data_IF_455506488403
#
_entry.id   IF_455506488403
#
_cell.length_a   1.000
_cell.length_b   1.000
_cell.length_c   1.000
_cell.angle_alpha   90.00
_cell.angle_beta   90.00
_cell.angle_gamma   90.00
#
_symmetry.space_group_name_H-M   'P 1'
#
loop_
_entity.id
_entity.type
_entity.pdbx_description
1 polymer ?
#
# COMPACT_ATOMS: atom_id res chain seq x y z
N UNK A 1 -66.64 17.24 55.00
CA UNK A 1 -65.92 15.60 55.51
C UNK A 1 -65.12 14.96 54.07
N UNK A 2 -64.19 14.87 53.95
CA UNK A 2 -63.16 13.82 53.32
C UNK A 2 -63.25 13.08 52.30
N UNK A 3 -62.31 13.59 51.40
CA UNK A 3 -61.89 13.10 50.00
C UNK A 3 -61.61 11.58 50.43
N UNK A 4 -62.16 10.75 49.17
CA UNK A 4 -61.03 9.64 49.24
C UNK A 4 -59.82 9.27 48.76
N UNK A 5 -58.66 8.87 48.28
CA UNK A 5 -57.49 8.62 47.40
C UNK A 5 -57.84 7.66 46.80
N UNK A 6 -58.00 7.99 45.15
CA UNK A 6 -57.92 6.26 44.30
C UNK A 6 -56.94 6.71 44.10
N UNK A 7 -56.61 4.72 44.02
CA UNK A 7 -55.40 3.80 44.02
C UNK A 7 -54.29 3.89 43.18
N UNK A 8 -53.15 4.35 43.47
CA UNK A 8 -51.91 3.91 42.45
C UNK A 8 -51.92 2.66 42.56
N UNK A 9 -51.72 1.81 41.75
CA UNK A 9 -51.31 0.45 41.08
C UNK A 9 -50.63 0.50 40.12
N UNK A 10 -49.44 -0.24 40.13
CA UNK A 10 -49.27 -0.90 38.73
C UNK A 10 -48.13 0.16 37.79
N UNK A 11 -46.54 0.55 38.69
CA UNK A 11 -45.67 0.93 38.31
C UNK A 11 -44.28 0.30 38.28
N UNK A 12 -44.60 -0.62 39.57
CA UNK A 12 -43.36 -1.57 40.14
C UNK A 12 -42.25 -2.67 39.23
N UNK A 13 -42.69 -3.20 38.27
CA UNK A 13 -42.47 -4.36 37.41
C UNK A 13 -41.33 -3.73 35.86
N UNK A 14 -41.31 -2.28 36.01
CA UNK A 14 -40.81 -1.73 34.59
C UNK A 14 -39.49 -1.27 35.59
N UNK A 15 -39.70 -0.37 36.64
CA UNK A 15 -38.25 0.23 37.51
C UNK A 15 -37.67 -0.77 37.71
N UNK A 16 -38.05 -2.10 38.45
CA UNK A 16 -37.06 -2.96 38.41
C UNK A 16 -36.12 -3.33 37.18
N UNK A 17 -37.17 -4.04 36.06
CA UNK A 17 -36.01 -4.20 35.21
C UNK A 17 -34.82 -2.86 34.44
N UNK A 18 -35.24 -1.51 34.93
CA UNK A 18 -34.80 -0.60 34.17
C UNK A 18 -33.56 -0.41 35.11
N UNK A 19 -34.00 -1.05 36.61
CA UNK A 19 -32.81 -0.87 38.00
C UNK A 19 -31.63 -2.13 37.59
N UNK A 20 -32.42 -2.89 37.14
CA UNK A 20 -31.17 -4.74 36.95
C UNK A 20 -30.48 -4.37 35.83
N UNK A 21 -30.93 -3.71 34.53
CA UNK A 21 -30.55 -3.39 33.65
C UNK A 21 -29.33 -2.60 33.53
N UNK A 22 -29.44 -0.93 34.66
CA UNK A 22 -28.43 -0.04 35.07
C UNK A 22 -27.44 -0.79 35.91
N UNK A 23 -27.45 -1.97 36.53
CA UNK A 23 -26.93 -2.10 37.56
C UNK A 23 -26.08 -3.16 36.70
N UNK A 24 -26.69 -4.07 35.57
CA UNK A 24 -25.53 -4.87 34.78
C UNK A 24 -24.91 -3.84 34.24
N UNK A 25 -24.98 -3.08 33.79
CA UNK A 25 -24.21 -2.01 32.69
C UNK A 25 -22.84 -1.13 33.70
N UNK A 26 -23.34 -1.00 34.62
CA UNK A 26 -22.69 -0.39 35.98
C UNK A 26 -21.37 -1.38 35.90
N UNK A 27 -21.61 -2.79 36.39
CA UNK A 27 -21.04 -3.47 36.52
C UNK A 27 -20.55 -4.13 35.74
N UNK A 28 -20.44 -4.29 34.31
CA UNK A 28 -19.29 -4.40 33.33
C UNK A 28 -19.00 -3.42 32.64
N UNK A 29 -19.11 -2.29 32.85
CA UNK A 29 -17.92 -0.96 33.42
C UNK A 29 -16.86 -0.77 34.40
N UNK A 30 -17.13 -1.28 35.33
CA UNK A 30 -16.63 -1.94 37.10
C UNK A 30 -15.38 -2.80 36.45
N UNK A 31 -15.87 -4.01 36.08
CA UNK A 31 -15.20 -4.96 35.56
C UNK A 31 -13.83 -4.51 34.23
N UNK A 32 -14.60 -4.03 33.77
CA UNK A 32 -13.52 -3.43 31.98
C UNK A 32 -12.85 -2.18 33.01
N UNK A 33 -12.94 -1.45 33.76
CA UNK A 33 -12.09 -1.06 34.28
C UNK A 33 -10.92 -1.31 35.46
N UNK A 34 -11.02 -2.40 36.32
CA UNK A 34 -10.15 -3.43 36.95
C UNK A 34 -9.13 -3.91 35.44
N UNK A 35 -9.82 -4.40 34.78
CA UNK A 35 -9.36 -4.96 33.28
C UNK A 35 -8.03 -3.67 32.93
N UNK A 36 -8.59 -2.25 32.96
CA UNK A 36 -7.84 -1.28 31.95
C UNK A 36 -6.89 -0.56 33.14
N UNK A 37 -6.83 -0.46 34.71
CA UNK A 37 -5.94 -0.22 36.18
C UNK A 37 -4.86 -1.08 35.81
N UNK A 38 -4.37 -2.31 35.21
CA UNK A 38 -3.17 -3.25 35.37
C UNK A 38 -2.23 -2.85 34.28
N UNK A 39 -2.66 -2.03 33.39
CA UNK A 39 -1.97 -1.73 32.54
C UNK A 39 -1.15 -0.28 32.80
N UNK A 40 -1.98 0.69 33.32
CA UNK A 40 -1.34 2.07 33.54
C UNK A 40 0.01 1.87 34.64
N UNK A 41 0.39 1.18 35.46
CA UNK A 41 1.00 1.41 36.13
C UNK A 41 2.68 1.08 35.73
N UNK A 42 2.78 0.14 34.41
CA UNK A 42 4.02 0.03 33.63
C UNK A 42 4.47 1.52 33.04
N UNK A 43 3.29 2.63 32.55
CA UNK A 43 4.03 3.09 32.01
C UNK A 43 4.40 4.39 32.41
N UNK A 44 4.54 4.88 33.53
CA UNK A 44 4.81 5.90 34.45
C UNK A 44 6.35 6.19 34.79
N UNK A 45 7.45 4.86 34.05
CA UNK A 45 8.89 5.49 34.73
C UNK A 45 9.36 4.66 33.47
N UNK A 46 9.24 5.66 32.40
CA UNK A 46 10.36 5.86 31.02
C UNK A 46 10.33 7.13 30.90
N UNK A 47 10.92 7.91 31.66
CA UNK A 47 11.33 9.61 31.53
C UNK A 47 12.93 9.26 31.18
N UNK A 48 13.55 8.25 30.47
CA UNK A 48 14.93 8.56 30.33
C UNK A 48 15.65 8.93 28.94
N UNK A 49 16.50 9.08 28.74
CA UNK A 49 17.12 9.34 27.33
C UNK A 49 17.63 7.75 26.78
N UNK A 50 17.03 7.86 25.20
CA UNK A 50 17.65 6.58 24.76
C UNK A 50 19.30 6.81 24.23
N UNK A 51 20.15 6.66 25.34
CA UNK A 51 21.72 5.96 25.55
C UNK A 51 21.61 4.89 26.35
N UNK A 52 21.46 3.88 26.36
CA UNK A 52 22.21 2.25 26.87
C UNK A 52 21.20 1.62 26.82
N UNK A 53 20.77 1.11 25.64
CA UNK A 53 20.79 -0.71 25.96
C UNK A 53 21.63 -1.53 25.06
N UNK A 54 21.86 -2.55 25.04
CA UNK A 54 22.84 -3.08 24.56
C UNK A 54 24.27 -3.20 24.83
N UNK A 55 24.68 -3.40 26.06
CA UNK A 55 26.05 -3.70 26.96
C UNK A 55 25.54 -5.36 27.04
N UNK A 56 26.61 -6.00 25.95
CA UNK A 56 26.89 -7.52 26.56
C UNK A 56 25.94 -8.64 26.17
N UNK A 57 26.40 -9.20 24.90
CA UNK A 57 26.26 -10.42 24.73
C UNK A 57 27.81 -10.85 23.76
N UNK A 58 28.81 -11.32 24.52
CA UNK A 58 29.82 -12.00 24.16
C UNK A 58 29.51 -13.14 24.78
N UNK A 59 29.64 -14.20 23.67
CA UNK A 59 30.33 -15.56 23.46
C UNK A 59 30.02 -16.15 22.34
N UNK A 60 31.22 -16.71 21.17
CA UNK A 60 31.70 -17.09 20.80
C UNK A 60 30.45 -17.97 20.12
N UNK A 61 31.48 -17.77 18.48
CA UNK A 61 30.74 -18.94 17.03
C UNK A 61 29.02 -18.76 17.14
N UNK A 62 28.80 -17.85 16.22
CA UNK A 62 27.49 -17.39 15.07
C UNK A 62 27.97 -16.65 14.28
N UNK A 63 28.61 -16.80 12.80
CA UNK A 63 28.75 -15.69 11.98
C UNK A 63 27.51 -15.52 11.21
N UNK A 64 26.46 -15.64 11.47
CA UNK A 64 25.13 -15.64 10.56
C UNK A 64 23.79 -15.01 10.90
N UNK A 65 23.80 -14.48 11.66
CA UNK A 65 22.54 -13.24 12.72
C UNK A 65 22.72 -12.09 13.14
N UNK A 66 23.78 -11.63 12.31
CA UNK A 66 23.66 -9.83 12.39
C UNK A 66 22.63 -9.40 11.90
N UNK A 67 21.47 -9.36 12.09
CA UNK A 67 20.62 -8.06 11.60
C UNK A 67 21.09 -6.78 11.85
N UNK A 68 21.33 -6.26 10.64
CA UNK A 68 22.03 -5.08 10.22
C UNK A 68 21.32 -3.56 10.94
N UNK A 69 21.79 -3.15 11.11
CA UNK A 69 21.22 -1.73 12.16
C UNK A 69 19.99 -1.27 11.29
N UNK A 70 19.95 -1.51 9.81
CA UNK A 70 19.05 -0.75 8.82
C UNK A 70 17.73 -1.61 8.78
N UNK A 71 18.17 -2.96 9.02
CA UNK A 71 17.01 -4.06 9.09
C UNK A 71 16.14 -3.49 10.14
N UNK A 72 16.86 -3.28 11.39
CA UNK A 72 16.26 -2.81 12.88
C UNK A 72 15.68 -1.26 12.92
N UNK A 73 16.25 -0.82 12.05
CA UNK A 73 15.55 0.77 11.91
C UNK A 73 14.14 0.72 11.40
N UNK A 74 14.41 -0.31 9.96
CA UNK A 74 13.15 0.04 9.24
C UNK A 74 12.28 -0.81 9.96
N UNK A 75 12.02 -1.90 10.70
CA UNK A 75 10.93 -2.71 11.86
C UNK A 75 10.64 -1.73 12.60
N UNK A 76 11.64 -0.47 13.30
CA UNK A 76 11.45 0.08 14.48
C UNK A 76 10.52 1.37 13.72
N UNK A 77 10.80 2.14 12.31
CA UNK A 77 9.86 2.80 11.87
C UNK A 77 8.62 2.02 11.17
N UNK A 78 8.62 0.53 11.06
CA UNK A 78 7.57 0.04 10.40
C UNK A 78 6.19 -0.13 11.65
N UNK A 79 6.74 -0.34 13.18
CA UNK A 79 6.04 0.08 14.12
C UNK A 79 5.65 0.96 14.47
N UNK A 80 6.40 2.08 14.49
CA UNK A 80 5.93 3.43 14.16
C UNK A 80 4.50 3.71 13.96
N UNK A 81 4.29 3.06 12.51
CA UNK A 81 3.55 3.26 11.66
C UNK A 81 2.47 2.57 11.87
N UNK A 82 2.48 1.43 12.67
CA UNK A 82 1.42 0.56 13.03
C UNK A 82 0.58 1.52 14.23
N UNK A 83 1.15 1.86 15.14
CA UNK A 83 1.04 2.66 16.61
C UNK A 83 0.22 4.11 16.12
N UNK A 84 1.02 4.60 14.77
CA UNK A 84 -0.43 5.69 14.35
C UNK A 84 -1.37 4.58 13.34
N UNK A 85 -2.86 4.64 14.25
CA UNK A 85 -3.70 3.77 14.26
C UNK A 85 -4.23 3.68 12.81
N UNK A 86 -3.71 3.65 11.60
CA UNK A 86 -3.79 4.22 10.41
C UNK A 86 -4.85 2.49 9.99
N UNK A 87 -5.93 1.91 10.53
CA UNK A 87 -6.97 1.04 9.91
C UNK A 87 -8.02 1.99 9.34
N UNK A 88 -8.73 2.18 7.88
CA UNK A 88 -9.79 2.81 8.05
C UNK A 88 -10.94 1.11 7.64
N UNK A 89 -11.79 1.50 8.74
CA UNK A 89 -13.15 1.14 8.85
C UNK A 89 -13.27 1.24 6.99
N UNK A 90 -13.78 0.33 6.53
CA UNK A 90 -13.87 0.82 5.02
C UNK A 90 -15.23 0.31 4.69
N UNK A 91 -16.40 1.01 4.22
CA UNK A 91 -17.72 0.54 3.80
C UNK A 91 -17.26 1.32 1.71
N UNK A 92 -16.62 1.62 1.47
CA UNK A 92 -16.39 2.09 -0.30
C UNK A 92 -15.12 1.95 -0.73
N UNK A 93 -14.84 1.02 -1.80
CA UNK A 93 -14.35 0.67 -2.70
C UNK A 93 -14.13 -0.49 -2.60
N UNK A 94 -15.00 -1.76 -3.37
CA UNK A 94 -15.60 -2.66 -3.09
C UNK A 94 -14.33 -3.42 -4.21
N UNK A 95 -13.40 -4.48 -3.34
CA UNK A 95 -12.78 -5.13 -3.92
C UNK A 95 -13.98 -6.30 -4.83
N UNK A 96 -13.47 -6.39 -5.76
CA UNK A 96 -13.79 -7.27 -6.96
C UNK A 96 -14.44 -8.60 -5.96
N UNK A 97 -15.94 -9.05 -6.32
CA UNK A 97 -16.24 -10.29 -5.18
C UNK A 97 -15.14 -11.40 -5.29
N UNK A 98 -14.00 -12.04 -4.85
CA UNK A 98 -13.66 -13.24 -4.68
C UNK A 98 -14.17 -14.64 -4.36
N UNK A 99 -14.53 -15.51 -5.18
CA UNK A 99 -14.72 -16.51 -4.62
C UNK A 99 -13.76 -17.42 -4.54
N UNK A 100 -13.22 -17.34 -3.48
CA UNK A 100 -12.14 -18.15 -3.04
C UNK A 100 -12.34 -18.63 -1.45
N UNK A 101 -12.00 -19.61 -1.22
CA UNK A 101 -11.94 -20.74 0.09
C UNK A 101 -11.01 -20.36 0.52
N UNK A 102 -10.01 -19.68 0.63
CA UNK A 102 -8.19 -19.11 0.98
C UNK A 102 -8.91 -17.59 1.03
N UNK A 103 -8.64 -17.03 2.31
CA UNK A 103 -8.38 -15.03 2.18
C UNK A 103 -8.25 -14.83 1.25
N UNK A 104 -8.26 -13.04 0.85
CA UNK A 104 -7.77 -12.28 0.30
C UNK A 104 -6.73 -11.82 0.20
N UNK A 105 -5.67 -12.46 0.26
CA UNK A 105 -4.55 -12.73 0.65
C UNK A 105 -3.77 -13.51 -0.46
N UNK A 106 -2.70 -13.06 -1.75
CA UNK A 106 -2.34 -14.06 -2.39
C UNK A 106 -1.24 -15.33 -1.33
N UNK A 107 -1.14 -16.17 -2.04
CA UNK A 107 -0.55 -17.24 -1.49
C UNK A 107 1.35 -16.96 -1.39
N UNK A 108 0.97 -15.82 -1.45
CA UNK A 108 2.77 -16.06 -1.81
C UNK A 108 3.52 -13.83 -1.49
N UNK A 109 4.95 -13.67 -0.63
CA UNK A 109 5.17 -12.15 -0.29
C UNK A 109 5.68 -12.28 -0.84
N UNK A 110 6.08 -10.50 -0.88
CA UNK A 110 7.43 -10.29 -1.62
C UNK A 110 8.94 -10.86 -0.81
N UNK A 111 8.55 -10.72 -0.07
CA UNK A 111 9.99 -10.95 0.93
C UNK A 111 10.24 -12.46 1.28
N UNK A 112 9.64 -13.27 0.64
CA UNK A 112 9.54 -15.08 0.64
C UNK A 112 10.79 -15.00 -0.69
N UNK A 113 10.70 -14.25 -1.48
CA UNK A 113 11.29 -14.71 -2.76
C UNK A 113 12.54 -14.73 -2.88
N UNK A 114 13.27 -15.64 -3.53
CA UNK A 114 14.90 -15.71 -3.90
C UNK A 114 15.28 -14.44 -4.50
N UNK A 115 16.22 -14.09 -4.86
CA UNK A 115 16.81 -12.91 -5.80
C UNK A 115 17.60 -14.26 -6.26
N UNK A 116 17.21 -13.93 -7.82
CA UNK A 116 17.75 -14.28 -9.01
C UNK A 116 19.02 -14.01 -9.65
N UNK A 117 19.97 -15.08 -10.15
CA UNK A 117 21.53 -14.50 -10.43
C UNK A 117 21.06 -13.82 -11.79
N UNK A 118 19.94 -13.77 -12.44
CA UNK A 118 19.79 -12.93 -13.86
C UNK A 118 19.11 -11.58 -13.31
N UNK A 119 17.96 -11.71 -12.67
CA UNK A 119 17.40 -9.94 -12.67
C UNK A 119 17.06 -10.21 -10.93
N UNK A 120 17.72 -10.02 -10.43
CA UNK A 120 17.96 -9.72 -8.58
C UNK A 120 16.86 -9.23 -8.40
N UNK A 121 16.45 -9.32 -7.11
CA UNK A 121 15.65 -8.13 -6.44
C UNK A 121 16.21 -7.23 -6.34
N UNK A 122 15.41 -5.91 -6.56
CA UNK A 122 16.18 -3.95 -5.59
C UNK A 122 15.60 -3.80 -4.74
N UNK A 123 14.34 -4.43 -4.42
CA UNK A 123 14.02 -3.73 -2.55
C UNK A 123 14.44 -5.08 -1.88
N UNK A 124 15.19 -4.55 -1.22
CA UNK A 124 15.18 -5.57 0.04
C UNK A 124 13.92 -5.63 0.85
N UNK A 125 13.59 -6.77 2.02
CA UNK A 125 11.67 -7.14 2.37
C UNK A 125 11.83 -5.77 3.39
N UNK A 126 12.94 -4.72 4.01
CA UNK A 126 12.70 -3.68 4.11
C UNK A 126 11.77 -2.64 3.41
N UNK A 127 12.54 -2.20 2.13
CA UNK A 127 12.32 -1.06 1.53
C UNK A 127 10.73 -1.82 0.96
N UNK A 128 10.74 -2.70 0.73
CA UNK A 128 9.31 -3.13 -0.14
C UNK A 128 8.11 -2.61 1.21
N UNK A 129 8.54 -2.97 2.04
CA UNK A 129 7.40 -2.48 3.37
C UNK A 129 6.99 -0.76 3.56
N UNK A 130 8.17 -0.50 3.45
CA UNK A 130 8.28 1.24 3.14
C UNK A 130 7.74 1.71 2.24
N UNK A 131 7.63 1.34 1.07
CA UNK A 131 7.07 1.77 -0.31
C UNK A 131 5.66 0.78 -0.31
N UNK A 132 5.58 0.08 0.07
CA UNK A 132 4.24 -0.29 0.22
C UNK A 132 3.42 0.54 1.44
N UNK A 133 3.78 1.20 2.40
CA UNK A 133 2.95 1.54 3.31
C UNK A 133 2.89 3.23 2.69
N UNK A 134 4.23 3.45 2.15
CA UNK A 134 3.83 5.03 1.95
C UNK A 134 2.62 5.36 0.57
N UNK A 135 2.54 3.76 0.08
CA UNK A 135 1.46 3.38 -1.40
C UNK A 135 0.27 3.60 -0.72
N UNK A 136 0.09 2.68 0.58
CA UNK A 136 -1.02 3.07 1.53
C UNK A 136 -1.45 4.43 2.07
N UNK A 137 -0.52 5.16 2.52
CA UNK A 137 -1.07 6.73 2.87
C UNK A 137 -1.55 6.97 1.93
N UNK A 138 -0.74 6.88 0.41
CA UNK A 138 -1.54 7.89 -0.84
C UNK A 138 -2.84 7.14 -0.85
N UNK A 139 -2.93 6.02 -1.23
CA UNK A 139 -4.43 5.53 -1.74
C UNK A 139 -5.46 5.69 -0.11
N UNK A 140 -4.94 6.15 0.74
CA UNK A 140 -6.09 6.40 1.85
C UNK A 140 -6.39 8.18 1.67
N UNK A 141 -5.40 8.89 1.36
CA UNK A 141 -5.66 10.40 1.04
C UNK A 141 -6.61 10.42 0.13
N UNK A 142 -6.22 9.55 -1.11
CA UNK A 142 -6.59 9.36 -2.31
C UNK A 142 -8.67 8.88 -2.62
N UNK A 143 -8.57 8.01 -1.68
CA UNK A 143 -10.03 7.27 -1.78
C UNK A 143 -10.74 8.22 -0.26
N UNK A 144 -9.99 9.12 0.41
CA UNK A 144 -10.42 9.56 1.35
C UNK A 144 -11.22 11.50 0.87
N UNK A 145 -10.56 11.77 -0.46
CA UNK A 145 -10.76 13.08 -0.70
C UNK A 145 -11.16 12.80 -2.40
N UNK A 146 -11.61 11.19 -2.71
CA UNK A 146 -12.27 10.93 -4.18
C UNK A 146 -11.06 11.66 -5.38
N UNK A 147 -9.65 11.36 -4.84
CA UNK A 147 -9.13 11.91 -5.87
C UNK A 147 -8.34 10.58 -7.04
N UNK A 148 -9.00 10.42 -8.05
CA UNK A 148 -8.24 9.20 -8.72
C UNK A 148 -7.25 8.99 -9.22
N UNK A 149 -6.88 7.87 -9.13
CA UNK A 149 -5.23 7.26 -9.00
C UNK A 149 -5.15 6.13 -10.25
N UNK A 150 -4.44 5.56 -10.54
CA UNK A 150 -3.86 4.62 -10.98
C UNK A 150 -2.72 4.11 -11.38
N UNK A 151 -2.49 2.66 -11.04
CA UNK A 151 -0.95 2.18 -11.20
C UNK A 151 -0.75 2.44 -12.71
N UNK A 152 0.47 2.59 -12.88
CA UNK A 152 1.06 2.99 -14.54
C UNK A 152 2.45 2.33 -14.72
N UNK A 153 3.15 2.15 -15.72
CA UNK A 153 4.34 1.54 -15.93
C UNK A 153 5.09 0.41 -15.51
N UNK A 154 6.40 0.39 -14.65
CA UNK A 154 6.43 -0.67 -13.55
C UNK A 154 5.26 -1.20 -13.01
N UNK A 155 4.71 -0.61 -12.23
CA UNK A 155 4.04 -0.84 -11.14
C UNK A 155 2.51 -1.57 -11.75
N UNK A 156 2.10 -1.21 -12.89
CA UNK A 156 0.73 -1.91 -13.36
C UNK A 156 1.29 -3.02 -14.34
N UNK A 157 2.50 -3.25 -15.00
CA UNK A 157 3.45 -4.26 -15.21
C UNK A 157 3.78 -5.22 -13.90
N UNK A 158 4.00 -5.15 -12.58
CA UNK A 158 4.12 -5.84 -11.71
C UNK A 158 2.50 -6.18 -11.13
N UNK A 159 1.61 -5.06 -10.84
CA UNK A 159 0.41 -5.66 -10.26
C UNK A 159 -0.58 -6.81 -11.51
N UNK A 160 -0.06 -6.71 -12.34
CA UNK A 160 -0.46 -7.52 -13.86
C UNK A 160 0.22 -8.89 -13.94
N UNK A 161 1.32 -8.54 -14.03
CA UNK A 161 2.59 -10.26 -13.99
C UNK A 161 2.81 -10.70 -12.84
N UNK A 162 2.60 -10.46 -11.51
CA UNK A 162 3.33 -11.00 -10.68
C UNK A 162 2.43 -10.78 -9.04
N UNK A 163 1.37 -9.64 -9.73
CA UNK A 163 0.40 -9.37 -7.96
C UNK A 163 1.36 -8.24 -7.31
N UNK A 164 2.39 -7.50 -7.50
CA UNK A 164 3.34 -7.23 -6.56
C UNK A 164 4.54 -6.41 -7.63
N UNK A 165 5.40 -5.44 -6.58
CA UNK A 165 6.46 -4.75 -7.50
C UNK A 165 7.01 -6.01 -8.40
N UNK A 166 7.53 -5.61 -9.52
CA UNK A 166 8.44 -6.57 -10.20
C UNK A 166 9.61 -6.87 -9.05
N UNK A 167 9.90 -7.93 -9.18
CA UNK A 167 11.48 -8.33 -7.97
C UNK A 167 12.37 -6.98 -8.36
N UNK A 168 12.96 -6.89 -10.12
CA UNK A 168 14.33 -6.66 -10.16
C UNK A 168 13.80 -4.84 -10.95
N UNK A 169 12.45 -4.57 -9.83
CA UNK A 169 12.56 -3.36 -10.26
C UNK A 169 12.47 -2.42 -8.69
N UNK A 170 12.67 -0.88 -8.57
CA UNK A 170 12.94 -0.33 -7.52
C UNK A 170 12.19 1.06 -7.04
N UNK A 171 11.53 1.25 -7.75
CA UNK A 171 9.79 2.20 -7.25
C UNK A 171 8.69 1.99 -7.55
N UNK A 172 7.68 2.88 -7.57
CA UNK A 172 6.45 2.90 -8.08
C UNK A 172 5.62 3.91 -8.45
N UNK A 173 5.16 3.50 -9.72
CA UNK A 173 4.78 4.52 -10.45
C UNK A 173 2.74 4.65 -10.59
N UNK A 174 2.68 5.75 -10.10
CA UNK A 174 0.89 6.37 -10.31
C UNK A 174 0.65 7.32 -10.99
N UNK A 175 -0.44 7.50 -11.65
CA UNK A 175 -1.06 8.86 -12.38
C UNK A 175 -2.08 9.39 -11.57
N UNK A 176 -2.62 10.22 -11.91
CA UNK A 176 -3.50 11.36 -11.25
C UNK A 176 -3.89 12.31 -12.23
N UNK A 177 -5.28 13.32 -12.51
CA UNK A 177 -4.93 13.78 -13.47
C UNK A 177 -4.98 14.90 -13.02
N UNK A 178 -4.34 16.09 -13.68
CA UNK A 178 -4.04 17.35 -13.86
C UNK A 178 -4.24 18.26 -12.98
N UNK A 179 -5.43 18.10 -12.96
CA UNK A 179 -6.68 19.38 -12.78
C UNK A 179 -6.48 18.75 -11.09
N UNK A 180 -5.98 17.62 -10.27
CA UNK A 180 -6.16 17.00 -9.01
C UNK A 180 -4.94 17.49 -8.66
N UNK A 181 -4.19 17.72 -9.39
CA UNK A 181 -2.59 18.20 -8.96
C UNK A 181 -2.28 18.83 -7.50
N UNK A 182 -2.87 20.18 -8.09
CA UNK A 182 -2.53 21.22 -6.74
C UNK A 182 -3.05 20.86 -5.68
N UNK A 183 -4.91 20.21 -5.30
CA UNK A 183 -5.09 19.34 -4.27
C UNK A 183 -4.27 18.58 -3.38
N UNK A 184 -4.29 17.54 -4.43
CA UNK A 184 -3.26 16.31 -4.00
C UNK A 184 -2.42 16.51 -3.50
N UNK A 185 -1.44 17.35 -3.79
CA UNK A 185 -0.14 17.77 -3.28
C UNK A 185 0.34 18.78 -1.91
N UNK A 186 -1.06 19.41 -1.82
CA UNK A 186 -1.54 20.09 -0.50
C UNK A 186 -1.97 19.90 0.74
N UNK A 187 -2.65 18.11 0.50
CA UNK A 187 -3.01 16.86 1.32
C UNK A 187 -2.32 16.44 1.62
N UNK A 188 -0.89 15.93 0.97
CA UNK A 188 -0.03 15.45 1.29
C UNK A 188 1.06 15.98 2.36
N UNK A 189 1.31 17.30 1.79
CA UNK A 189 1.69 18.38 2.60
C UNK A 189 1.10 18.71 4.01
N UNK A 190 -0.49 18.37 4.22
CA UNK A 190 -1.10 18.48 5.44
C UNK A 190 -1.16 17.75 6.12
N UNK A 191 -0.91 16.16 6.01
CA UNK A 191 -1.07 14.92 6.24
C UNK A 191 -0.21 14.35 7.74
N UNK A 192 1.04 14.68 7.48
CA UNK A 192 1.96 15.01 8.82
C UNK A 192 3.34 15.43 7.82
N UNK A 193 3.51 16.78 8.39
CA UNK A 193 4.80 17.39 7.86
C UNK A 193 6.14 16.51 8.45
N UNK A 194 5.93 15.76 9.69
CA UNK A 194 7.09 15.25 10.48
C UNK A 194 7.58 13.81 9.26
N UNK A 195 6.41 13.28 8.92
CA UNK A 195 6.46 11.92 8.57
C UNK A 195 7.35 12.01 6.98
N UNK A 196 6.01 12.70 6.18
CA UNK A 196 6.27 12.72 4.50
C UNK A 196 6.39 13.80 3.95
N UNK A 197 7.36 13.70 2.98
CA UNK A 197 7.75 14.67 2.34
C UNK A 197 7.23 14.42 0.48
N UNK A 198 7.67 15.44 0.14
CA UNK A 198 7.23 15.41 -1.90
C UNK A 198 8.32 16.64 -2.31
N UNK A 199 8.87 16.34 -3.56
CA UNK A 199 9.54 16.71 -3.90
C UNK A 199 9.28 16.82 -5.54
N UNK A 200 9.11 17.75 -6.19
CA UNK A 200 8.93 18.29 -7.54
C UNK A 200 9.84 18.61 -8.53
N UNK A 201 9.70 17.70 -9.61
CA UNK A 201 10.71 17.46 -10.78
C UNK A 201 10.13 18.17 -12.18
N UNK A 202 10.57 19.03 -12.18
CA UNK A 202 10.09 20.25 -13.29
C UNK A 202 10.86 20.13 -14.88
N UNK A 203 9.99 20.48 -15.64
CA UNK A 203 10.39 20.31 -17.01
C UNK A 203 11.42 21.65 -17.26
N UNK A 204 12.15 21.44 -19.18
CA UNK A 204 12.73 22.19 -19.09
C UNK A 204 12.21 23.41 -19.27
N UNK A 205 11.08 24.22 -18.92
CA UNK A 205 10.47 25.23 -19.13
C UNK A 205 9.72 25.77 -17.44
N UNK A 206 10.19 24.80 -16.82
CA UNK A 206 10.67 25.23 -15.14
C UNK A 206 8.84 24.14 -14.43
N UNK A 207 7.97 24.13 -15.83
CA UNK A 207 6.83 23.71 -14.91
C UNK A 207 7.05 22.40 -14.35
N UNK A 208 6.34 21.98 -13.42
CA UNK A 208 6.00 21.16 -12.62
C UNK A 208 5.50 19.79 -13.64
N UNK A 209 6.58 18.76 -13.77
CA UNK A 209 6.08 17.38 -14.23
C UNK A 209 5.77 16.67 -13.73
N UNK A 210 6.25 15.88 -12.72
CA UNK A 210 5.69 14.84 -11.71
C UNK A 210 6.37 15.26 -10.53
N UNK A 211 5.78 14.37 -9.12
CA UNK A 211 6.44 14.32 -7.83
C UNK A 211 6.93 13.01 -7.59
N UNK A 212 8.01 13.28 -6.81
CA UNK A 212 8.33 12.20 -5.96
C UNK A 212 7.82 12.18 -4.53
N UNK A 213 6.85 11.38 -3.84
CA UNK A 213 6.59 11.19 -2.43
C UNK A 213 7.88 10.62 -1.59
N UNK A 214 7.85 10.44 -0.53
CA UNK A 214 8.41 9.55 0.34
C UNK A 214 9.17 9.91 1.91
N UNK A 215 9.61 9.23 2.48
CA UNK A 215 9.38 9.05 3.98
C UNK A 215 10.86 10.99 4.04
N UNK A 216 10.45 11.46 5.49
CA UNK A 216 11.38 12.35 5.35
C UNK A 216 12.62 11.22 6.29
N UNK A 217 12.23 10.70 6.81
CA UNK A 217 14.08 9.64 7.48
C UNK A 217 14.36 8.83 7.05
N UNK A 218 13.91 8.29 5.56
CA UNK A 218 14.85 7.65 4.86
C UNK A 218 16.12 7.78 4.50
N UNK A 219 17.10 7.44 4.07
CA UNK A 219 18.33 7.60 3.09
C UNK A 219 17.63 8.32 2.14
N UNK A 220 18.97 9.63 2.08
CA UNK A 220 18.50 10.20 0.63
C UNK A 220 18.93 9.41 -0.62
N UNK A 221 18.17 9.12 -1.50
CA UNK A 221 18.55 8.91 -3.14
C UNK A 221 19.54 9.69 -3.82
N UNK A 222 20.70 8.74 -4.02
CA UNK A 222 21.59 9.18 -4.85
C UNK A 222 22.65 10.74 -4.25
N UNK A 223 21.93 11.37 -2.74
CA UNK A 223 22.86 11.92 -2.36
C UNK A 223 21.86 13.39 -2.96
N UNK A 224 20.78 13.41 -3.37
CA UNK A 224 19.47 14.26 -4.10
C UNK A 224 18.26 14.84 -3.14
N UNK A 225 17.90 15.97 -3.05
CA UNK A 225 16.62 16.59 -2.11
C UNK A 225 15.40 15.56 -1.90
N UNK A 226 15.36 14.35 -2.18
CA UNK A 226 14.37 12.80 -1.60
C UNK A 226 14.84 11.85 -1.39
N UNK A 227 14.21 11.06 -0.79
CA UNK A 227 15.00 9.93 -0.30
C UNK A 227 14.31 8.34 -0.70
N UNK A 228 15.12 7.92 -0.36
CA UNK A 228 14.82 6.15 -0.82
C UNK A 228 13.98 5.28 0.18
N UNK A 229 13.04 4.39 -0.09
CA UNK A 229 12.04 4.45 -1.12
C UNK A 229 11.38 5.55 -1.05
N UNK A 230 10.77 5.94 -2.44
CA UNK A 230 9.75 6.55 -2.90
C UNK A 230 8.71 6.55 -3.94
N UNK A 231 7.84 6.76 -3.88
CA UNK A 231 6.53 7.26 -4.80
C UNK A 231 6.87 8.14 -5.79
N UNK A 232 6.67 7.86 -7.50
CA UNK A 232 6.37 8.68 -8.34
C UNK A 232 5.19 9.12 -8.76
N UNK A 233 4.66 10.46 -8.68
CA UNK A 233 3.24 11.05 -8.95
C UNK A 233 3.45 11.68 -10.45
N UNK A 234 3.06 10.89 -11.61
CA UNK A 234 2.73 11.17 -12.72
C UNK A 234 1.42 11.89 -12.60
N UNK A 235 1.53 13.00 -13.69
CA UNK A 235 0.27 13.52 -14.12
C UNK A 235 -0.49 13.18 -15.79
N UNK A 236 -1.47 13.22 -15.60
CA UNK A 236 -2.01 12.67 -17.20
C UNK A 236 -3.52 14.34 -17.37
N UNK A 237 -3.33 14.26 -18.90
CA UNK A 237 -4.47 15.09 -19.39
C UNK A 237 -5.18 14.21 -19.98
N UNK A 238 -6.58 14.51 -20.71
CA UNK A 238 -7.03 13.69 -21.09
C UNK A 238 -8.31 14.57 -22.06
N UNK A 239 -8.60 14.30 -23.04
CA UNK A 239 -9.90 14.63 -23.71
C UNK A 239 -10.82 13.88 -23.86
N UNK A 240 -11.83 13.88 -25.20
CA UNK A 240 -12.94 12.74 -24.98
C UNK A 240 -12.89 11.75 -25.46
N UNK A 241 -11.28 11.26 -26.04
CA UNK A 241 -11.14 10.19 -26.58
C UNK A 241 -9.71 9.53 -25.74
N UNK A 242 -8.85 9.98 -25.41
CA UNK A 242 -7.51 9.92 -25.49
C UNK A 242 -7.08 10.56 -23.93
N UNK A 243 -6.05 9.94 -23.47
CA UNK A 243 -5.63 10.03 -22.26
C UNK A 243 -3.37 10.22 -22.65
N UNK A 244 -3.19 10.71 -21.87
CA UNK A 244 -1.92 11.27 -22.03
C UNK A 244 -0.85 11.73 -20.94
N UNK A 245 0.39 11.45 -20.50
CA UNK A 245 1.25 11.60 -19.06
C UNK A 245 1.53 13.15 -19.90
N UNK A 246 1.32 14.60 -18.75
CA UNK A 246 1.80 15.97 -19.36
C UNK A 246 3.40 15.71 -19.68
N UNK A 247 3.57 16.61 -20.83
CA UNK A 247 4.58 16.89 -21.34
C UNK A 247 5.60 15.73 -22.19
N UNK A 248 4.51 14.31 -22.03
CA UNK A 248 4.97 13.39 -23.04
C UNK A 248 4.23 12.68 -23.56
N UNK A 249 3.54 13.63 -25.09
CA UNK A 249 2.34 13.39 -25.61
C UNK A 249 2.69 11.68 -26.77
N UNK A 250 3.58 11.08 -26.66
CA UNK A 250 4.40 9.77 -27.37
C UNK A 250 3.71 9.36 -26.23
N UNK A 251 3.48 9.09 -25.06
CA UNK A 251 2.08 8.11 -23.99
C UNK A 251 0.81 7.94 -24.38
N UNK A 252 0.08 8.56 -25.16
CA UNK A 252 -1.09 8.80 -25.91
C UNK A 252 -1.66 7.40 -25.97
N UNK A 253 -3.17 6.86 -24.92
CA UNK A 253 -3.70 5.88 -25.07
C UNK A 253 -5.27 6.46 -25.29
N UNK A 254 -6.10 5.32 -25.79
CA UNK A 254 -7.17 5.80 -25.58
C UNK A 254 -7.73 4.82 -24.29
N UNK A 255 -8.78 6.16 -23.98
CA UNK A 255 -9.96 6.16 -22.70
C UNK A 255 -10.52 4.85 -22.28
N UNK A 256 -11.15 4.14 -23.63
CA UNK A 256 -11.60 2.93 -23.22
C UNK A 256 -10.78 1.87 -22.88
N UNK A 257 -9.24 1.89 -22.87
CA UNK A 257 -8.53 1.00 -22.39
C UNK A 257 -7.86 1.02 -20.63
N UNK A 258 -8.44 2.63 -20.65
CA UNK A 258 -8.13 2.69 -19.45
C UNK A 258 -9.27 2.92 -18.16
N UNK A 259 -10.17 3.44 -19.06
CA UNK A 259 -11.28 3.73 -17.99
C UNK A 259 -12.75 2.38 -18.20
N UNK A 260 -13.54 2.26 -17.06
CA UNK A 260 -13.55 2.41 -15.56
C UNK A 260 -12.26 1.88 -15.66
N UNK A 261 -11.77 2.19 -14.68
CA UNK A 261 -10.69 1.78 -13.38
C UNK A 261 -11.34 0.51 -12.92
N UNK A 262 -9.93 -0.33 -12.90
CA UNK A 262 -10.66 -2.05 -12.23
C UNK A 262 -9.69 -2.08 -11.07
N UNK A 263 -10.07 -2.96 -10.37
CA UNK A 263 -9.12 -3.03 -9.17
C UNK A 263 -8.45 -4.11 -9.19
N UNK A 264 -7.23 -4.34 -9.54
CA UNK A 264 -6.00 -5.58 -9.42
C UNK A 264 -5.06 -5.21 -8.37
N UNK A 265 -4.97 -6.91 -7.54
CA UNK A 265 -3.52 -7.21 -6.81
C UNK A 265 -2.23 -6.17 -6.68
N UNK A 266 -1.79 -5.67 -5.60
CA UNK A 266 -0.46 -5.42 -5.90
C UNK A 266 0.64 -5.28 -4.27
N UNK A 267 1.06 -6.02 -3.92
CA UNK A 267 1.49 -7.12 -2.85
C UNK A 267 -0.02 -6.93 -1.66
N UNK A 268 -0.34 -5.90 -0.72
CA UNK A 268 -1.64 -6.78 0.34
C UNK A 268 -2.68 -5.87 -0.37
N UNK A 269 -2.51 -4.65 -1.39
CA UNK A 269 -3.59 -4.01 -2.00
C UNK A 269 -4.40 -4.37 -2.98
N UNK A 270 -5.42 -4.08 -2.96
CA UNK A 270 -6.30 -3.69 -4.64
C UNK A 270 -6.12 -2.31 -4.72
N UNK A 271 -5.58 -2.08 -6.13
CA UNK A 271 -5.30 -0.90 -6.76
C UNK A 271 -6.05 -0.59 -7.55
N UNK A 272 -6.43 0.61 -7.83
CA UNK A 272 -7.15 0.72 -9.46
C UNK A 272 -6.23 0.80 -10.87
N UNK A 273 -6.16 0.31 -11.83
CA UNK A 273 -5.46 -0.26 -12.64
C UNK A 273 -5.86 0.60 -14.11
N UNK A 274 -6.07 0.39 -15.21
CA UNK A 274 -6.36 0.39 -16.39
C UNK A 274 -7.46 -1.18 -16.77
N UNK A 275 -8.16 -0.96 -16.94
CA UNK A 275 -9.36 -2.12 -17.69
C UNK A 275 -8.25 -2.80 -18.63
N UNK A 276 -7.58 -2.68 -19.52
CA UNK A 276 -7.17 -3.08 -20.73
C UNK A 276 -6.04 -3.17 -20.59
N UNK A 277 -5.28 -3.65 -19.83
CA UNK A 277 -3.33 -3.56 -19.88
C UNK A 277 -2.75 -3.77 -20.86
N UNK A 278 -3.53 -4.91 -21.47
CA UNK A 278 -2.60 -5.53 -22.48
C UNK A 278 -2.56 -4.62 -23.88
N UNK A 279 -3.57 -3.90 -23.73
CA UNK A 279 -3.60 -2.65 -25.04
C UNK A 279 -2.84 -1.62 -24.80
N UNK A 280 -2.15 -1.49 -23.49
CA UNK A 280 -1.44 -0.31 -23.01
C UNK A 280 -0.01 -0.96 -23.25
N UNK A 281 0.15 -2.05 -22.85
CA UNK A 281 1.69 -2.52 -22.89
C UNK A 281 1.98 -2.67 -24.69
N UNK A 282 2.63 -2.07 -24.92
CA UNK A 282 3.28 -2.18 -26.67
C UNK A 282 4.69 -3.48 -27.13
N UNK A 283 4.15 -4.61 -25.88
CA UNK A 283 5.42 -5.50 -26.19
C UNK A 283 4.31 -6.38 -25.14
N UNK A 284 4.90 -8.34 -25.37
CA UNK A 284 4.58 -9.21 -24.42
C UNK A 284 4.95 -9.24 -23.38
N UNK A 285 4.49 -8.82 -21.92
CA UNK A 285 4.84 -9.01 -20.73
C UNK A 285 5.28 -10.28 -20.35
N UNK A 286 5.54 -11.48 -20.79
CA UNK A 286 5.37 -12.95 -20.28
C UNK A 286 6.71 -13.08 -21.64
N UNK A 287 7.31 -12.64 -22.45
CA UNK A 287 8.33 -12.78 -23.14
C UNK A 287 9.71 -12.29 -22.44
N UNK A 288 10.13 -11.21 -22.59
CA UNK A 288 11.88 -11.02 -22.15
C UNK A 288 11.01 -10.19 -21.18
N UNK A 289 11.82 -10.46 -19.97
CA UNK A 289 11.87 -9.67 -18.75
C UNK A 289 13.08 -8.82 -18.70
N UNK A 290 12.84 -7.36 -18.30
CA UNK A 290 13.55 -6.70 -18.55
C UNK A 290 14.16 -5.90 -17.54
N UNK A 291 15.19 -5.65 -16.82
CA UNK A 291 15.53 -4.78 -16.01
C UNK A 291 15.34 -3.44 -16.33
N UNK A 292 15.08 -2.46 -15.51
CA UNK A 292 15.01 -0.77 -16.04
C UNK A 292 16.55 0.27 -16.10
N UNK A 293 16.86 1.04 -16.40
CA UNK A 293 18.02 1.23 -17.47
C UNK A 293 18.41 2.60 -16.25
N UNK A 294 17.86 2.70 -15.04
CA UNK A 294 17.89 4.02 -14.18
C UNK A 294 17.86 3.10 -12.81
N UNK A 295 18.57 3.31 -12.07
CA UNK A 295 19.20 3.03 -10.44
C UNK A 295 18.82 4.02 -9.62
N UNK A 296 17.44 3.64 -9.02
CA UNK A 296 16.24 4.73 -8.28
C UNK A 296 17.03 5.10 -6.94
N UNK A 297 17.67 3.75 -6.33
CA UNK A 297 18.34 4.37 -5.27
C UNK A 297 19.53 5.75 -5.41
N UNK A 298 20.42 4.91 -6.42
CA UNK A 298 21.70 6.04 -6.25
C UNK A 298 21.45 7.12 -7.39
N UNK A 299 20.33 7.08 -7.90
CA UNK A 299 19.78 8.35 -8.78
C UNK A 299 20.54 8.27 -9.84
N UNK A 300 21.11 7.12 -10.58
CA UNK A 300 22.49 6.92 -12.18
C UNK A 300 21.72 6.37 -12.82
N UNK A 301 22.68 6.01 -13.94
CA UNK A 301 22.18 5.23 -15.35
C UNK A 301 22.90 3.81 -14.73
N UNK A 302 21.94 3.19 -15.19
CA UNK A 302 22.49 1.53 -14.90
C UNK A 302 22.58 0.57 -16.46
N UNK A 303 23.22 0.11 -16.81
CA UNK A 303 22.86 -1.21 -17.89
C UNK A 303 21.36 -2.03 -17.59
N UNK A 304 21.01 -1.95 -18.61
CA UNK A 304 19.94 -2.74 -19.16
C UNK A 304 20.04 -4.58 -19.15
N UNK A 305 19.63 -5.02 -18.51
CA UNK A 305 19.46 -6.56 -18.71
C UNK A 305 18.21 -7.46 -18.95
N UNK A 306 18.66 -8.12 -20.01
CA UNK A 306 17.11 -8.49 -20.40
C UNK A 306 17.12 -10.19 -20.87
N UNK A 307 16.24 -10.76 -20.17
CA UNK A 307 15.83 -12.24 -20.05
C UNK A 307 14.90 -12.72 -20.32
N UNK A 308 14.75 -14.07 -21.02
CA UNK A 308 13.36 -14.84 -20.92
C UNK A 308 12.77 -15.00 -19.73
N UNK A 309 11.67 -14.31 -19.81
CA UNK A 309 11.08 -14.27 -18.44
C UNK A 309 10.75 -15.97 -18.05
N UNK A 310 10.64 -16.72 -19.04
CA UNK A 310 10.39 -18.15 -18.69
C UNK A 310 11.75 -18.58 -17.57
N UNK A 311 12.60 -18.31 -17.94
CA UNK A 311 14.08 -18.69 -16.85
C UNK A 311 14.05 -18.17 -16.07
N UNK A 312 12.34 -17.37 -15.47
CA UNK A 312 12.45 -16.75 -14.31
C UNK A 312 11.17 -17.36 -13.23
N UNK A 313 10.43 -18.08 -14.00
CA UNK A 313 9.20 -18.74 -13.64
C UNK A 313 9.20 -19.57 -12.22
N UNK A 314 10.48 -20.01 -12.57
CA UNK A 314 11.18 -21.25 -11.26
C UNK A 314 10.95 -20.41 -9.56
N UNK A 315 11.83 -19.14 -9.99
CA UNK A 315 12.29 -18.36 -8.89
C UNK A 315 11.34 -17.33 -8.84
N UNK A 316 10.41 -16.59 -9.22
CA UNK A 316 9.58 -15.18 -9.01
C UNK A 316 8.03 -15.86 -9.49
N UNK A 317 6.96 -15.42 -8.90
CA UNK A 317 5.53 -16.23 -9.03
C UNK A 317 5.30 -15.39 -10.75
N UNK A 318 4.92 -15.77 -11.67
CA UNK A 318 4.14 -15.05 -13.28
C UNK A 318 2.86 -15.72 -12.74
N UNK A 319 2.15 -14.69 -13.05
CA UNK A 319 0.68 -15.00 -12.66
C UNK A 319 -0.10 -14.61 -14.53
N UNK A 320 -0.55 -15.99 -14.96
CA UNK A 320 -1.04 -16.00 -16.15
C UNK A 320 -2.66 -15.93 -15.86
N UNK A 321 -3.31 -15.07 -16.92
CA UNK A 321 -4.45 -14.43 -17.01
C UNK A 321 -5.51 -15.42 -18.07
N UNK A 322 -6.19 -15.56 -17.51
CA UNK A 322 -7.82 -16.01 -18.84
C UNK A 322 -9.05 -15.41 -18.46
N UNK A 323 -9.22 -14.82 -19.77
CA UNK A 323 -10.77 -14.40 -19.74
C UNK A 323 -10.82 -13.16 -19.76
N UNK A 324 -9.83 -12.80 -20.08
CA UNK A 324 -9.59 -11.39 -19.83
C UNK A 324 -10.75 -9.67 -19.83
N UNK A 325 -11.59 -10.47 -20.88
CA UNK A 325 -12.30 -9.80 -21.74
C UNK A 325 -13.78 -9.91 -21.46
N UNK A 326 -14.20 -10.65 -20.19
CA UNK A 326 -15.66 -11.14 -19.24
C UNK A 326 -15.44 -10.50 -17.90
N UNK A 327 -16.79 -10.50 -17.28
CA UNK A 327 -16.91 -10.33 -15.82
C UNK A 327 -15.98 -11.43 -14.89
N UNK A 328 -15.70 -12.26 -15.93
CA UNK A 328 -14.94 -13.62 -14.79
C UNK A 328 -13.39 -13.31 -15.68
N UNK A 329 -12.44 -13.32 -14.57
CA UNK A 329 -10.84 -13.27 -14.77
C UNK A 329 -10.49 -14.46 -13.73
N UNK A 330 -9.64 -15.17 -14.24
CA UNK A 330 -9.23 -16.57 -13.82
C UNK A 330 -7.66 -16.41 -13.73
N UNK A 331 -6.92 -16.07 -12.81
CA UNK A 331 -5.52 -15.90 -11.93
C UNK A 331 -5.06 -17.29 -11.92
N UNK A 332 -3.48 -18.09 -12.62
CA UNK A 332 -3.42 -18.96 -11.90
C UNK A 332 -1.78 -18.69 -12.09
N UNK A 333 -0.59 -19.81 -11.38
CA UNK A 333 0.41 -19.62 -11.02
C UNK A 333 0.95 -21.10 -11.30
N UNK A 334 1.97 -21.43 -12.48
CA UNK A 334 2.31 -23.07 -12.69
C UNK A 334 0.98 -24.03 -12.72
N UNK A 335 0.14 -23.83 -13.68
CA UNK A 335 -0.84 -24.11 -13.84
C UNK A 335 -2.07 -24.24 -12.22
N UNK A 336 -1.91 -23.73 -11.22
CA UNK A 336 -2.69 -23.77 -10.58
C UNK A 336 -3.89 -22.34 -10.55
N UNK A 337 -4.62 -22.61 -10.24
CA UNK A 337 -5.48 -21.55 -9.80
C UNK A 337 -5.59 -20.93 -8.33
N UNK A 338 -5.12 -19.44 -8.28
CA UNK A 338 -4.58 -18.79 -7.50
C UNK A 338 -5.77 -17.96 -7.25
N UNK A 339 -6.63 -17.54 -7.86
CA UNK A 339 -7.63 -16.84 -7.70
C UNK A 339 -8.66 -16.53 -8.85
N UNK A 340 -9.54 -16.90 -8.84
CA UNK A 340 -11.04 -16.57 -9.65
C UNK A 340 -11.96 -15.30 -9.32
N UNK A 341 -11.73 -13.78 -9.79
CA UNK A 341 -11.96 -12.50 -9.99
C UNK A 341 -13.06 -12.36 -10.12
N UNK A 342 -14.30 -11.77 -10.08
CA UNK A 342 -15.47 -11.39 -11.20
C UNK A 342 -16.09 -10.08 -10.84
N UNK A 343 -15.71 -9.18 -11.90
CA UNK A 343 -15.41 -7.57 -12.22
C UNK A 343 -17.11 -7.57 -12.25
N UNK A 344 -17.77 -6.95 -11.52
CA UNK A 344 -19.13 -5.88 -11.37
C UNK A 344 -19.02 -4.82 -12.75
N UNK A 345 -19.53 -4.99 -13.39
CA UNK A 345 -19.12 -3.99 -14.66
C UNK A 345 -20.47 -2.85 -15.01
#
# INVERSE_FOLDING_TARGET
MIPRPASIRQVAPIFLLCLLIFIFIVSISLESSRYVKLSLYHFLNFSSTPKTFYKILNNTEDEKTSVDDHSIWCLDMANRLDNEQYLPESPFLRAPSINSTRLYRLPYRYSQWKSSPYLARLFTPCEHNLAMRLLMIIERVCRKHNITFSLIYGSLLGSYRHHDIIPWDDDIDIMIPIEERTRFIDLIKQMNKTLVQHNVLSNRNGKPRYYKIFFKNTPSAGGLSWNFPFIDIFLYATNETHLWETDYPSTITLKEYVFPLVMRPFGELWLPTPRKPREIFKFDPFDNCKGHNWNHRNEIRQKEISVKCNDLKHIYPFVERQNQSGSIEILRTNDTIIHTVFYNY
#
